data_IF_012971532395
#
_entry.id   IF_012971532395
#
_cell.length_a   1.000
_cell.length_b   1.000
_cell.length_c   1.000
_cell.angle_alpha   90.00
_cell.angle_beta   90.00
_cell.angle_gamma   90.00
#
_symmetry.space_group_name_H-M   'P 1'
#
loop_
_entity.id
_entity.type
_entity.pdbx_description
1 polymer ?
#
# COMPACT_ATOMS: atom_id res chain seq x y z
N UNK A 1 13.67 44.24 -3.94
CA UNK A 1 12.79 44.41 -4.97
C UNK A 1 12.56 43.06 -6.10
N UNK A 2 13.84 42.15 -5.95
CA UNK A 2 14.05 40.57 -6.17
C UNK A 2 13.59 39.48 -5.39
N UNK A 3 13.58 39.79 -4.10
CA UNK A 3 12.70 39.36 -3.33
C UNK A 3 11.07 38.56 -3.43
N UNK A 4 10.79 39.94 -3.70
CA UNK A 4 9.84 39.88 -3.87
C UNK A 4 8.80 39.61 -5.12
N UNK A 5 9.76 39.44 -6.06
CA UNK A 5 9.55 39.08 -7.85
C UNK A 5 9.93 37.86 -7.64
N UNK A 6 10.43 37.10 -6.83
CA UNK A 6 10.45 35.31 -6.51
C UNK A 6 9.61 35.10 -5.66
N UNK A 7 9.37 35.53 -4.55
CA UNK A 7 7.92 35.31 -4.22
C UNK A 7 6.66 34.83 -5.17
N UNK A 8 6.24 36.21 -5.66
CA UNK A 8 5.27 36.27 -6.84
C UNK A 8 5.36 35.02 -8.16
N UNK A 9 6.80 34.85 -8.31
CA UNK A 9 6.35 33.59 -9.21
C UNK A 9 6.58 32.17 -8.96
N UNK A 10 7.05 32.35 -7.19
CA UNK A 10 6.95 30.62 -6.52
C UNK A 10 5.22 30.59 -6.21
N UNK A 11 4.69 31.90 -5.86
CA UNK A 11 2.71 31.57 -5.76
C UNK A 11 1.93 31.61 -6.76
N UNK A 12 2.99 31.88 -7.89
CA UNK A 12 1.95 31.54 -9.30
C UNK A 12 2.43 30.36 -9.69
N UNK A 13 3.47 29.70 -9.55
CA UNK A 13 3.80 28.63 -9.96
C UNK A 13 3.50 26.97 -9.13
N UNK A 14 2.96 27.70 -7.54
CA UNK A 14 2.44 26.96 -6.85
C UNK A 14 1.14 26.71 -7.33
N UNK A 15 0.48 27.62 -7.25
CA UNK A 15 -0.89 27.53 -7.82
C UNK A 15 -1.79 27.10 -9.15
N UNK A 16 -0.96 27.34 -9.34
CA UNK A 16 -0.88 26.72 -11.43
C UNK A 16 -0.15 25.15 -11.27
N UNK A 17 0.77 24.61 -10.60
CA UNK A 17 1.09 23.26 -10.33
C UNK A 17 -0.01 22.65 -9.22
N UNK A 18 -0.82 23.25 -8.54
CA UNK A 18 -1.68 22.87 -7.53
C UNK A 18 -2.98 22.17 -8.48
N UNK A 19 -2.95 23.45 -8.86
CA UNK A 19 -4.44 23.01 -10.05
C UNK A 19 -4.35 22.31 -11.27
N UNK A 20 -2.93 22.31 -11.78
CA UNK A 20 -2.40 20.83 -12.82
C UNK A 20 -2.60 19.63 -12.03
N UNK A 21 -2.46 19.38 -10.71
CA UNK A 21 -2.37 17.92 -10.36
C UNK A 21 -3.69 17.27 -9.44
N UNK A 22 -4.54 17.81 -9.62
CA UNK A 22 -5.52 17.63 -9.08
C UNK A 22 -5.91 16.09 -8.14
N UNK A 23 -5.03 14.67 -8.30
CA UNK A 23 -5.26 13.46 -8.06
C UNK A 23 -4.01 13.86 -7.33
N UNK A 24 -2.62 14.04 -7.74
CA UNK A 24 -1.87 14.16 -6.50
C UNK A 24 -1.46 14.98 -5.60
N UNK A 25 -2.89 16.09 -5.22
CA UNK A 25 -2.74 16.50 -4.26
C UNK A 25 -4.35 15.87 -3.24
N UNK A 26 -5.01 15.29 -3.73
CA UNK A 26 -6.22 14.43 -3.33
C UNK A 26 -4.84 13.03 -2.42
N UNK A 27 -4.14 12.65 -3.50
CA UNK A 27 -3.19 11.56 -2.59
C UNK A 27 -2.82 12.01 -1.70
N UNK A 28 -2.01 13.44 -1.99
CA UNK A 28 -1.37 14.30 -0.37
C UNK A 28 -1.85 14.22 0.86
N UNK A 29 -3.37 14.92 0.60
CA UNK A 29 -4.02 14.61 1.46
C UNK A 29 -4.97 13.79 1.79
N UNK A 30 -5.10 12.91 1.30
CA UNK A 30 -5.76 11.46 1.83
C UNK A 30 -4.23 10.55 2.72
N UNK A 31 -2.94 10.81 2.47
CA UNK A 31 -1.97 10.37 3.15
C UNK A 31 -1.89 10.76 4.07
N UNK A 32 -1.90 12.18 4.55
CA UNK A 32 -2.06 13.27 5.73
C UNK A 32 -3.38 12.48 6.68
N UNK A 33 -4.25 12.17 6.54
CA UNK A 33 -5.27 11.90 7.21
C UNK A 33 -5.12 10.07 7.79
N UNK A 34 -4.17 9.37 6.65
CA UNK A 34 -3.73 8.24 7.02
C UNK A 34 -2.82 8.56 8.14
N UNK A 35 -1.82 8.90 7.67
CA UNK A 35 -0.57 9.51 8.98
C UNK A 35 -1.60 9.80 10.36
N UNK A 36 -2.39 10.59 10.34
CA UNK A 36 -3.39 10.93 11.65
C UNK A 36 -3.79 10.19 12.64
N UNK A 37 -4.45 9.27 11.76
CA UNK A 37 -5.39 8.03 12.10
C UNK A 37 -3.65 6.64 12.55
N UNK A 38 -2.49 6.57 11.68
CA UNK A 38 -1.47 5.35 11.89
C UNK A 38 -1.15 5.88 13.13
N UNK A 39 -0.89 7.61 13.56
CA UNK A 39 -0.18 7.54 14.73
C UNK A 39 -0.73 7.40 16.06
N UNK A 40 -2.43 7.30 16.28
CA UNK A 40 -3.25 7.03 17.00
C UNK A 40 -2.83 5.62 17.56
N UNK A 41 -2.44 4.58 16.54
CA UNK A 41 -2.03 3.12 16.87
C UNK A 41 -1.10 2.99 18.28
N UNK A 42 -1.35 1.90 19.20
CA UNK A 42 -0.67 2.01 20.10
C UNK A 42 1.21 2.17 19.39
N UNK A 43 1.87 2.77 20.19
CA UNK A 43 3.50 2.81 20.22
C UNK A 43 3.34 1.74 21.37
N UNK A 44 4.41 0.96 20.94
CA UNK A 44 5.53 -0.06 21.90
C UNK A 44 7.22 0.13 21.84
N UNK A 45 7.69 -0.35 22.37
CA UNK A 45 9.53 -0.27 22.50
C UNK A 45 9.87 -1.32 20.35
N UNK A 46 10.01 -0.76 19.61
CA UNK A 46 10.33 -0.96 18.31
C UNK A 46 9.51 -0.18 17.11
N UNK A 47 9.59 -1.22 16.45
CA UNK A 47 8.85 -0.66 14.96
C UNK A 47 6.94 -1.19 15.33
N UNK A 48 5.96 -0.07 15.65
CA UNK A 48 5.02 -0.82 16.09
C UNK A 48 3.75 -0.57 14.88
N UNK A 49 2.90 -0.72 14.59
CA UNK A 49 1.81 -0.88 13.68
C UNK A 49 1.61 -0.11 12.73
N UNK A 50 1.67 1.00 13.57
CA UNK A 50 1.87 2.67 12.59
C UNK A 50 3.01 2.69 11.47
N UNK A 51 4.41 2.53 11.78
CA UNK A 51 5.19 2.23 10.82
C UNK A 51 4.30 2.15 9.29
N UNK A 52 4.45 0.81 8.97
CA UNK A 52 3.48 0.87 7.62
C UNK A 52 2.92 1.71 7.23
N UNK A 53 1.64 2.06 7.22
CA UNK A 53 1.08 3.18 6.75
C UNK A 53 1.82 4.60 6.83
N UNK A 54 2.08 4.91 7.73
CA UNK A 54 3.27 5.92 7.92
C UNK A 54 4.35 6.41 6.66
N UNK A 55 5.13 5.31 6.82
CA UNK A 55 5.84 4.98 5.95
C UNK A 55 5.98 5.08 3.86
N UNK A 56 4.40 4.68 3.85
CA UNK A 56 3.84 4.43 2.61
C UNK A 56 3.53 6.17 2.09
N UNK A 57 2.83 6.20 3.10
CA UNK A 57 2.01 7.74 3.18
C UNK A 57 3.02 9.06 2.94
N UNK A 58 4.30 8.55 3.72
CA UNK A 58 5.49 9.71 3.09
C UNK A 58 6.21 9.36 2.23
N UNK A 59 6.20 8.03 1.52
CA UNK A 59 6.51 7.85 -0.23
C UNK A 59 5.49 8.26 -0.86
N UNK A 60 4.15 8.76 -0.98
CA UNK A 60 3.23 9.03 -1.58
C UNK A 60 3.29 10.47 -1.43
N UNK A 61 3.56 11.24 -0.70
CA UNK A 61 3.63 12.31 -0.05
C UNK A 61 4.71 12.67 -0.82
N UNK A 62 5.51 12.16 -0.87
CA UNK A 62 7.48 12.23 -1.61
C UNK A 62 6.88 12.56 -3.38
N UNK A 63 6.36 11.25 -3.43
CA UNK A 63 6.38 11.04 -5.16
C UNK A 63 5.20 11.99 -6.16
N UNK A 64 4.11 12.33 -4.69
CA UNK A 64 3.16 13.35 -5.25
C UNK A 64 3.66 14.46 -5.18
N UNK A 65 4.46 14.93 -4.32
CA UNK A 65 4.62 16.39 -4.00
C UNK A 65 6.07 16.66 -5.51
N UNK A 66 6.52 15.63 -5.67
CA UNK A 66 7.37 15.89 -7.00
C UNK A 66 6.95 15.64 -8.17
N UNK A 67 5.58 15.48 -8.30
CA UNK A 67 4.86 15.11 -9.63
C UNK A 67 3.73 16.97 -9.87
N UNK A 68 3.57 17.20 -8.30
CA UNK A 68 2.86 18.80 -8.78
C UNK A 68 4.03 19.73 -8.79
N UNK A 69 5.75 19.22 -8.24
CA UNK A 69 6.52 20.30 -8.87
C UNK A 69 7.16 20.57 -9.93
N UNK A 70 7.01 19.20 -10.56
CA UNK A 70 7.30 18.94 -12.10
C UNK A 70 6.35 19.93 -12.83
N UNK A 71 4.94 19.63 -12.47
CA UNK A 71 4.48 20.30 -13.14
C UNK A 71 3.71 19.72 -14.17
N UNK A 72 3.93 18.11 -13.90
CA UNK A 72 3.75 17.23 -15.13
C UNK A 72 1.90 17.65 -15.39
N UNK A 73 2.02 18.17 -16.83
CA UNK A 73 0.79 17.69 -17.61
C UNK A 73 0.35 16.79 -17.68
N UNK A 74 0.32 15.89 -16.71
CA UNK A 74 -0.36 14.23 -17.18
C UNK A 74 -2.03 14.96 -17.57
N UNK A 75 -1.90 15.69 -18.79
CA UNK A 75 -2.83 14.97 -19.70
C UNK A 75 -3.62 13.74 -19.16
N UNK A 76 -4.34 13.39 -18.58
CA UNK A 76 -5.28 11.99 -18.52
C UNK A 76 -5.80 12.03 -19.79
N UNK A 77 -5.00 11.50 -20.41
CA UNK A 77 -5.33 11.15 -21.76
C UNK A 77 -6.68 9.86 -21.70
N UNK A 78 -7.79 10.33 -21.31
CA UNK A 78 -8.80 9.68 -21.31
C UNK A 78 -9.14 8.82 -22.57
N UNK A 79 -8.32 8.45 -23.05
CA UNK A 79 -8.14 7.70 -24.35
C UNK A 79 -7.94 6.28 -23.96
N UNK A 80 -9.09 5.64 -23.88
CA UNK A 80 -9.23 4.19 -23.85
C UNK A 80 -8.73 3.55 -22.79
N UNK A 81 -8.93 4.04 -21.17
CA UNK A 81 -8.38 3.68 -19.82
C UNK A 81 -9.59 2.40 -19.89
N UNK A 82 -8.87 0.81 -20.13
CA UNK A 82 -10.06 0.19 -20.02
C UNK A 82 -10.27 -0.08 -18.59
N UNK A 83 -11.14 0.14 -17.50
CA UNK A 83 -10.96 -0.04 -15.83
C UNK A 83 -11.83 -1.10 -15.35
N UNK A 84 -11.45 -2.01 -16.76
CA UNK A 84 -11.96 -3.46 -16.13
C UNK A 84 -11.27 -4.39 -15.52
N UNK A 85 -9.84 -4.61 -15.93
CA UNK A 85 -8.70 -5.41 -15.03
C UNK A 85 -8.61 -4.53 -13.56
N UNK A 86 -8.69 -3.13 -14.23
CA UNK A 86 -8.47 -2.86 -12.20
C UNK A 86 -10.03 -2.68 -11.45
N UNK A 87 -11.23 -2.78 -11.91
CA UNK A 87 -12.26 -2.78 -11.20
C UNK A 87 -11.95 -4.86 -10.97
N UNK A 88 -11.77 -5.46 -12.01
CA UNK A 88 -11.70 -7.30 -11.66
C UNK A 88 -10.53 -7.57 -10.14
N UNK A 89 -9.74 -7.20 -10.38
CA UNK A 89 -8.57 -7.20 -9.29
C UNK A 89 -9.17 -6.58 -8.14
N UNK A 90 -10.12 -5.07 -7.94
CA UNK A 90 -10.36 -4.78 -7.08
C UNK A 90 -11.90 -5.92 -6.32
N UNK A 91 -12.27 -6.55 -7.33
CA UNK A 91 -13.79 -7.36 -7.15
C UNK A 91 -13.05 -8.56 -6.54
N UNK A 92 -11.70 -8.80 -6.82
CA UNK A 92 -10.97 -10.01 -5.98
C UNK A 92 -10.38 -9.68 -4.42
N UNK A 93 -10.25 -8.66 -4.69
CA UNK A 93 -9.67 -8.06 -3.32
C UNK A 93 -10.80 -7.62 -2.23
N UNK A 94 -11.92 -7.56 -2.61
CA UNK A 94 -13.02 -7.40 -1.86
C UNK A 94 -13.26 -8.90 -1.74
N UNK A 95 -13.36 -10.05 -2.36
CA UNK A 95 -13.82 -11.21 -2.26
C UNK A 95 -12.23 -11.88 -1.21
N UNK A 96 -11.33 -11.71 -1.46
CA UNK A 96 -10.37 -11.75 -0.38
C UNK A 96 -10.32 -11.35 1.39
N UNK A 97 -11.27 -10.28 1.12
CA UNK A 97 -11.63 -9.40 2.76
C UNK A 97 -12.44 -9.84 3.31
N UNK A 98 -13.68 -10.28 2.39
CA UNK A 98 -15.18 -11.14 2.49
C UNK A 98 -14.66 -12.68 3.31
N UNK A 99 -13.64 -12.92 2.79
CA UNK A 99 -12.87 -14.81 2.78
C UNK A 99 -12.60 -15.08 3.93
N UNK A 100 -11.92 -14.09 4.35
CA UNK A 100 -10.49 -13.50 5.38
C UNK A 100 -11.01 -13.62 7.19
N UNK A 101 -11.97 -13.58 7.25
CA UNK A 101 -12.84 -14.70 8.64
C UNK A 101 -12.73 -15.96 8.54
N UNK A 102 -12.95 -16.73 7.45
CA UNK A 102 -13.23 -17.81 7.70
C UNK A 102 -12.08 -18.86 7.62
N UNK A 103 -10.61 -17.94 6.82
CA UNK A 103 -9.67 -18.66 5.96
C UNK A 103 -8.25 -17.93 7.05
N UNK A 104 -8.56 -17.65 7.66
CA UNK A 104 -7.50 -16.14 7.82
C UNK A 104 -6.57 -16.16 6.86
N UNK A 105 -5.92 -14.51 7.63
CA UNK A 105 -4.68 -14.06 6.49
C UNK A 105 -4.14 -14.93 5.39
N UNK A 106 -2.96 -16.29 6.40
CA UNK A 106 -2.20 -16.79 5.55
C UNK A 106 -3.27 -17.75 4.13
N UNK A 107 -4.28 -18.53 4.89
CA UNK A 107 -4.45 -18.98 3.74
C UNK A 107 -5.46 -18.35 2.72
N UNK A 108 -6.06 -17.56 3.41
CA UNK A 108 -6.64 -16.64 2.22
C UNK A 108 -6.20 -15.69 1.00
N UNK A 109 -4.64 -15.50 1.40
CA UNK A 109 -3.52 -14.71 0.67
C UNK A 109 -2.92 -15.76 0.12
N UNK A 110 -2.46 -17.02 0.26
CA UNK A 110 -1.96 -18.70 -0.26
C UNK A 110 -3.08 -18.65 -1.84
N UNK A 111 -4.48 -18.52 -1.22
CA UNK A 111 -5.67 -18.93 -2.53
C UNK A 111 -6.14 -17.75 -3.36
N UNK A 112 -5.44 -16.23 -2.64
CA UNK A 112 -5.62 -15.22 -3.42
C UNK A 112 -4.45 -14.86 -4.57
N UNK A 113 -3.79 -15.04 -4.08
CA UNK A 113 -2.54 -14.95 -5.05
C UNK A 113 -2.10 -15.24 -6.36
N UNK A 114 -2.32 -16.89 -6.40
CA UNK A 114 -2.30 -17.65 -7.84
C UNK A 114 -3.49 -17.11 -8.72
N UNK A 115 -5.46 -16.96 -8.11
CA UNK A 115 -6.56 -16.08 -8.43
C UNK A 115 -5.78 -14.77 -9.26
N UNK A 116 -5.33 -14.27 -8.71
CA UNK A 116 -4.50 -12.74 -9.33
C UNK A 116 -3.67 -13.13 -10.47
N UNK A 117 -2.75 -13.81 -10.21
CA UNK A 117 -1.66 -14.03 -11.30
C UNK A 117 -1.75 -14.94 -12.10
N UNK A 118 -2.64 -15.79 -12.30
CA UNK A 118 -3.51 -16.75 -13.33
C UNK A 118 -4.16 -15.02 -13.88
N UNK A 119 -5.42 -14.40 -13.64
CA UNK A 119 -5.83 -13.06 -13.82
C UNK A 119 -4.70 -12.37 -14.86
N UNK A 120 -3.77 -11.88 -14.39
CA UNK A 120 -2.28 -10.77 -14.82
C UNK A 120 -1.77 -12.40 -15.85
N UNK A 121 -2.18 -13.37 -16.42
CA UNK A 121 -1.60 -14.39 -17.01
C UNK A 121 0.27 -14.66 -17.01
N UNK A 122 0.30 -14.83 -15.90
CA UNK A 122 1.72 -15.16 -14.91
C UNK A 122 1.53 -16.76 -15.06
N UNK A 123 1.59 -17.48 -15.66
CA UNK A 123 1.61 -19.01 -15.69
C UNK A 123 3.16 -20.15 -15.40
N UNK A 124 4.11 -19.04 -15.18
CA UNK A 124 5.53 -19.70 -14.35
C UNK A 124 4.88 -20.57 -13.08
N UNK A 125 5.40 -21.41 -13.20
CA UNK A 125 5.45 -22.27 -11.90
C UNK A 125 6.35 -22.06 -10.73
N UNK A 126 7.59 -21.54 -10.78
CA UNK A 126 8.56 -20.99 -9.40
C UNK A 126 7.52 -19.95 -9.53
N UNK A 127 7.16 -18.89 -10.70
CA UNK A 127 6.34 -17.53 -9.61
C UNK A 127 5.36 -17.78 -9.06
N UNK A 128 4.54 -18.62 -9.52
CA UNK A 128 3.34 -19.10 -8.92
C UNK A 128 3.87 -19.77 -7.26
N UNK A 129 4.73 -20.79 -7.08
CA UNK A 129 4.63 -21.49 -6.14
C UNK A 129 5.87 -20.36 -4.46
N UNK A 130 6.50 -19.60 -5.75
CA UNK A 130 7.19 -18.68 -4.64
C UNK A 130 6.20 -17.38 -4.51
N UNK A 131 5.44 -16.74 -5.07
CA UNK A 131 4.27 -15.83 -4.90
C UNK A 131 2.97 -16.08 -4.25
N UNK A 132 3.02 -17.16 -4.15
CA UNK A 132 1.52 -17.66 -3.88
C UNK A 132 1.88 -18.63 -2.04
N UNK A 133 3.07 -18.66 -2.05
CA UNK A 133 3.57 -19.65 -0.58
C UNK A 133 4.45 -18.83 0.12
N UNK A 134 5.42 -18.21 -0.59
CA UNK A 134 6.81 -17.50 0.29
C UNK A 134 6.63 -16.29 0.34
N UNK A 135 5.78 -15.32 -0.15
CA UNK A 135 5.06 -14.24 -0.23
C UNK A 135 4.03 -13.80 1.16
N UNK A 136 3.07 -14.47 0.95
CA UNK A 136 2.09 -14.80 2.43
C UNK A 136 2.60 -15.10 3.40
N UNK A 137 3.92 -15.84 3.47
CA UNK A 137 4.39 -16.88 4.90
C UNK A 137 5.07 -14.77 5.47
N UNK A 138 6.14 -14.57 4.25
CA UNK A 138 7.50 -13.09 4.27
C UNK A 138 6.26 -12.51 4.93
N UNK A 139 5.23 -11.84 4.45
CA UNK A 139 4.47 -10.95 5.06
C UNK A 139 3.54 -11.23 6.56
N UNK A 140 3.16 -12.65 6.74
CA UNK A 140 3.21 -13.23 7.73
C UNK A 140 3.96 -12.69 8.97
N UNK A 141 5.23 -13.13 8.67
CA UNK A 141 6.13 -12.81 9.62
C UNK A 141 6.67 -11.35 9.51
N UNK A 142 6.26 -10.07 8.68
CA UNK A 142 6.95 -8.69 8.47
C UNK A 142 5.62 -7.85 9.40
N UNK A 143 4.29 -8.42 8.83
CA UNK A 143 3.26 -7.46 9.71
C UNK A 143 2.97 -8.13 11.21
N UNK A 144 2.72 -9.49 11.67
CA UNK A 144 2.61 -10.18 12.81
C UNK A 144 3.86 -10.37 13.50
N UNK A 145 5.07 -10.04 13.38
CA UNK A 145 6.45 -10.16 14.38
C UNK A 145 7.01 -8.92 14.23
N UNK A 146 7.45 -7.76 12.96
CA UNK A 146 8.21 -6.91 13.01
C UNK A 146 7.05 -5.60 13.49
N UNK A 147 5.78 -5.11 12.43
CA UNK A 147 5.04 -4.42 12.54
C UNK A 147 4.22 -4.50 13.52
N UNK A 148 4.23 -5.68 14.68
CA UNK A 148 3.39 -6.20 15.35
C UNK A 148 1.34 -6.19 15.01
N UNK A 149 1.56 -6.12 14.00
CA UNK A 149 -0.41 -6.19 13.75
C UNK A 149 -1.01 -7.42 13.98
N UNK A 150 -2.64 -7.55 14.57
CA UNK A 150 -2.67 -8.76 14.32
C UNK A 150 -3.71 -9.13 12.93
N UNK A 151 -3.02 -10.39 12.54
CA UNK A 151 -3.37 -10.79 11.41
C UNK A 151 -4.76 -11.91 11.71
N UNK A 152 -5.68 -11.86 10.82
CA UNK A 152 -6.86 -12.72 11.44
C UNK A 152 -6.21 -13.99 11.10
N UNK A 153 -6.71 -14.58 12.22
CA UNK A 153 -6.99 -16.10 12.24
C UNK A 153 -8.11 -16.58 11.53
N UNK A 154 -8.00 -17.51 11.04
CA UNK A 154 -8.97 -18.50 10.69
C UNK A 154 -9.83 -19.71 11.29
N UNK A 155 -10.49 -20.47 10.58
CA UNK A 155 -11.82 -21.49 11.75
C UNK A 155 -10.16 -22.48 11.89
N UNK A 156 -9.29 -22.69 11.42
CA UNK A 156 -8.76 -23.24 11.21
C UNK A 156 -7.17 -22.10 11.27
N UNK A 157 -6.40 -22.50 12.06
CA UNK A 157 -5.79 -21.73 12.39
C UNK A 157 -3.55 -21.83 11.99
N UNK A 158 -3.66 -22.36 10.45
CA UNK A 158 -2.36 -23.20 9.96
C UNK A 158 -1.53 -22.19 9.94
N UNK A 159 -1.48 -20.84 10.65
CA UNK A 159 -0.07 -19.70 10.83
C UNK A 159 0.27 -20.32 11.89
N UNK A 160 -0.21 -20.86 12.84
CA UNK A 160 0.32 -21.64 13.97
C UNK A 160 0.73 -22.96 13.76
N UNK A 161 1.05 -23.42 12.76
CA UNK A 161 1.97 -24.46 12.24
C UNK A 161 3.10 -23.87 11.74
N UNK A 162 3.29 -23.07 11.54
CA UNK A 162 5.03 -21.79 11.37
C UNK A 162 5.55 -21.62 12.58
N UNK A 163 7.30 -21.89 12.34
CA UNK A 163 7.77 -22.07 13.44
C UNK A 163 7.76 -20.85 13.99
N UNK A 164 8.33 -20.59 15.34
CA UNK A 164 8.21 -19.79 16.20
C UNK A 164 9.73 -19.13 15.86
N UNK A 165 10.02 -17.90 15.06
CA UNK A 165 11.49 -17.23 14.68
C UNK A 165 11.75 -16.62 15.74
N UNK A 166 13.05 -16.81 16.04
CA UNK A 166 13.25 -15.71 16.51
C UNK A 166 14.02 -14.32 16.23
N UNK A 167 13.05 -13.62 15.52
CA UNK A 167 13.39 -12.78 15.05
C UNK A 167 13.52 -11.25 16.05
N UNK A 168 14.10 -11.29 16.73
CA UNK A 168 14.81 -10.48 17.75
C UNK A 168 15.53 -9.23 16.58
N UNK A 169 14.32 -7.85 16.23
CA UNK A 169 14.31 -7.05 15.55
C UNK A 169 14.87 -6.02 16.87
N UNK A 170 16.48 -6.33 17.14
CA UNK A 170 17.01 -5.37 18.31
C UNK A 170 17.08 -3.69 17.41
N UNK A 171 16.62 -2.71 17.91
CA UNK A 171 16.79 -1.75 17.59
C UNK A 171 17.18 -0.92 18.86
#
# INVERSE_FOLDING_TARGET
MVIQKVGAVLDRIGLESVRSSPLSVFFILFSVVVIFFASQFPSGDGVGPSFFPIAVSVGIIFFAGIDVLTGSQTELEISEFDFKPAAVVAGFLVAYVLVMPLLGFLVSTMVFMPVVLYYSSIHSKLLLAVLSIGFPIALFYIFGRIFLVRLPEGIIPVSRLLPQLPLVVTF
#
